data_IF_015212685526
#
_entry.id   IF_015212685526
#
_cell.length_a   1.000
_cell.length_b   1.000
_cell.length_c   1.000
_cell.angle_alpha   90.00
_cell.angle_beta   90.00
_cell.angle_gamma   90.00
#
_symmetry.space_group_name_H-M   'P 1'
#
loop_
_entity.id
_entity.type
_entity.pdbx_description
1 polymer ?
#
# COMPACT_ATOMS: atom_id res chain seq x y z
N UNK A 1 -29.78 -24.02 3.86
CA UNK A 1 -29.11 -22.85 4.27
C UNK A 1 -29.09 -22.62 2.88
N UNK A 2 -29.94 -21.15 3.05
CA UNK A 2 -30.14 -20.88 1.29
C UNK A 2 -28.98 -19.57 1.14
N UNK A 3 -28.03 -20.40 0.11
CA UNK A 3 -26.94 -19.64 -0.50
C UNK A 3 -27.02 -18.26 -1.05
N UNK A 4 -28.02 -17.80 -1.26
CA UNK A 4 -28.80 -16.84 -2.04
C UNK A 4 -28.96 -15.71 -0.98
N UNK A 5 -29.35 -16.81 0.31
CA UNK A 5 -29.66 -15.48 1.32
C UNK A 5 -28.26 -14.96 2.14
N UNK A 6 -27.25 -15.77 2.62
CA UNK A 6 -25.96 -15.95 2.90
C UNK A 6 -25.61 -14.33 1.82
N UNK A 7 -25.25 -14.45 0.25
CA UNK A 7 -24.99 -13.46 -0.46
C UNK A 7 -25.70 -12.19 -0.17
N UNK A 8 -26.66 -12.21 -0.12
CA UNK A 8 -27.74 -10.84 -0.09
C UNK A 8 -27.05 -10.09 1.32
N UNK A 9 -27.00 -10.97 2.44
CA UNK A 9 -26.01 -10.72 3.39
C UNK A 9 -25.32 -10.21 3.66
N UNK A 10 -24.32 -10.37 2.60
CA UNK A 10 -22.92 -10.24 2.50
C UNK A 10 -23.15 -8.85 2.14
N UNK A 11 -23.46 -8.38 0.90
CA UNK A 11 -23.97 -7.27 0.32
C UNK A 11 -24.06 -6.29 1.08
N UNK A 12 -25.22 -6.47 1.80
CA UNK A 12 -26.23 -5.50 2.49
C UNK A 12 -25.81 -5.79 4.27
N UNK A 13 -24.75 -6.29 4.89
CA UNK A 13 -25.23 -6.46 6.11
C UNK A 13 -24.23 -6.57 6.97
N UNK A 14 -22.90 -7.01 6.17
CA UNK A 14 -21.63 -7.95 6.82
C UNK A 14 -20.68 -7.85 5.42
N UNK A 15 -19.97 -6.87 5.19
CA UNK A 15 -18.94 -6.79 3.90
C UNK A 15 -17.89 -7.53 4.24
N UNK A 16 -17.93 -8.19 2.43
CA UNK A 16 -16.81 -9.29 2.27
C UNK A 16 -15.76 -8.66 3.30
N UNK A 17 -14.84 -7.47 3.35
CA UNK A 17 -13.91 -7.19 3.79
C UNK A 17 -14.10 -7.88 5.84
N UNK A 18 -14.97 -7.44 5.48
CA UNK A 18 -15.73 -8.02 7.37
C UNK A 18 -15.67 -9.40 7.43
N UNK A 19 -16.17 -9.86 6.53
CA UNK A 19 -15.87 -11.25 6.99
C UNK A 19 -14.48 -12.04 6.46
N UNK A 20 -14.17 -11.61 6.06
CA UNK A 20 -12.51 -12.05 5.44
C UNK A 20 -11.75 -11.74 6.66
N UNK A 21 -11.52 -10.49 7.59
CA UNK A 21 -10.83 -9.77 8.46
C UNK A 21 -10.99 -10.83 9.50
N UNK A 22 -12.30 -10.76 10.21
CA UNK A 22 -12.95 -11.31 11.75
C UNK A 22 -12.97 -12.56 11.37
N UNK A 23 -12.84 -13.44 9.91
CA UNK A 23 -13.24 -14.90 9.98
C UNK A 23 -14.85 -15.03 10.31
N UNK A 24 -15.58 -14.13 10.27
CA UNK A 24 -17.21 -14.18 10.29
C UNK A 24 -17.70 -14.48 8.83
N UNK A 25 -19.22 -14.97 8.71
CA UNK A 25 -19.95 -15.01 7.77
C UNK A 25 -21.81 -15.21 8.59
N UNK A 26 -22.32 -14.17 7.99
CA UNK A 26 -23.40 -14.20 8.04
C UNK A 26 -24.19 -15.10 7.16
N UNK A 27 -24.91 -16.46 8.47
CA UNK A 27 -25.36 -16.94 7.98
C UNK A 27 -27.17 -17.10 7.70
N UNK A 28 -27.57 -16.11 8.56
CA UNK A 28 -29.23 -15.88 8.16
C UNK A 28 -29.78 -14.86 9.17
N UNK A 29 -30.82 -14.16 8.40
CA UNK A 29 -31.95 -13.33 9.34
C UNK A 29 -32.81 -13.76 9.58
N UNK A 30 -33.50 -13.96 10.58
CA UNK A 30 -34.76 -14.08 10.76
C UNK A 30 -35.38 -13.20 12.15
N UNK A 31 -36.67 -12.57 11.63
CA UNK A 31 -37.10 -11.52 12.15
C UNK A 31 -36.25 -10.46 12.97
N UNK A 32 -35.70 -10.46 14.53
CA UNK A 32 -34.88 -9.13 14.88
C UNK A 32 -33.36 -10.35 15.30
N UNK A 33 -33.29 -11.40 14.70
CA UNK A 33 -32.34 -12.42 14.75
C UNK A 33 -31.02 -11.72 13.57
N UNK A 34 -29.70 -11.78 14.13
CA UNK A 34 -28.95 -12.53 12.90
C UNK A 34 -27.93 -13.36 13.36
N UNK A 35 -27.83 -14.59 12.84
CA UNK A 35 -27.17 -15.61 13.24
C UNK A 35 -25.89 -15.51 12.17
N UNK A 36 -24.48 -15.59 13.08
CA UNK A 36 -23.45 -15.25 12.92
C UNK A 36 -22.53 -16.16 12.82
N UNK A 37 -22.17 -16.89 11.86
CA UNK A 37 -21.10 -18.20 11.96
C UNK A 37 -19.68 -17.66 12.31
N UNK A 38 -19.25 -17.99 13.07
CA UNK A 38 -17.60 -17.56 13.63
C UNK A 38 -16.70 -18.42 13.74
N UNK A 39 -15.40 -18.40 13.40
CA UNK A 39 -14.51 -19.84 13.20
C UNK A 39 -14.06 -20.13 14.41
N UNK A 40 -13.67 -18.64 15.23
CA UNK A 40 -13.49 -18.69 16.78
C UNK A 40 -14.67 -17.87 18.02
N UNK A 41 -15.44 -19.00 18.31
CA UNK A 41 -16.37 -18.26 19.54
C UNK A 41 -15.39 -17.44 20.56
N UNK A 42 -14.08 -17.62 20.92
CA UNK A 42 -13.77 -16.37 21.87
C UNK A 42 -12.97 -15.27 21.26
N UNK A 43 -12.93 -15.26 20.41
CA UNK A 43 -13.53 -13.85 19.66
C UNK A 43 -13.46 -12.72 19.92
N UNK A 44 -14.00 -12.01 21.34
CA UNK A 44 -14.27 -11.20 21.95
C UNK A 44 -14.15 -9.87 20.71
N UNK A 45 -13.19 -9.89 20.25
CA UNK A 45 -12.80 -8.55 19.11
C UNK A 45 -13.80 -8.47 17.97
N UNK A 46 -13.65 -10.12 17.35
CA UNK A 46 -14.88 -9.91 16.44
C UNK A 46 -16.15 -9.65 16.71
N UNK A 47 -16.54 -10.11 17.25
CA UNK A 47 -17.74 -10.18 18.08
C UNK A 47 -18.87 -8.68 18.58
N UNK A 48 -17.38 -7.65 19.34
CA UNK A 48 -17.64 -6.69 19.57
C UNK A 48 -17.69 -5.71 18.60
N UNK A 49 -16.95 -6.00 17.95
CA UNK A 49 -17.02 -4.75 16.27
C UNK A 49 -18.02 -5.18 15.36
N UNK A 50 -18.63 -6.63 15.57
CA UNK A 50 -19.74 -6.64 14.55
C UNK A 50 -21.05 -6.02 15.58
N UNK A 51 -21.11 -6.50 16.50
CA UNK A 51 -21.65 -5.14 17.80
C UNK A 51 -22.38 -4.37 17.41
N UNK A 52 -21.04 -3.56 17.51
CA UNK A 52 -21.19 -2.23 17.31
C UNK A 52 -21.37 -1.60 15.86
N UNK A 53 -21.29 -2.49 14.95
CA UNK A 53 -21.39 -2.21 13.12
C UNK A 53 -22.96 -2.41 13.10
N UNK A 54 -23.53 -3.15 13.95
CA UNK A 54 -25.05 -3.84 14.05
C UNK A 54 -25.87 -2.98 14.81
N UNK A 55 -24.96 -1.75 15.93
CA UNK A 55 -26.01 -1.06 16.72
C UNK A 55 -27.12 -0.39 16.26
N UNK A 56 -27.12 -0.23 14.87
CA UNK A 56 -27.88 0.72 14.80
C UNK A 56 -29.26 -0.06 13.98
N UNK A 57 -29.19 -1.33 13.85
CA UNK A 57 -30.60 -2.34 13.43
C UNK A 57 -31.15 -2.92 13.97
N UNK A 58 -30.83 -2.94 15.46
CA UNK A 58 -31.30 -3.58 16.51
C UNK A 58 -31.48 -5.16 16.45
N UNK A 59 -30.67 -5.38 15.95
CA UNK A 59 -30.41 -7.54 15.71
C UNK A 59 -30.02 -8.00 17.04
N UNK A 60 -30.55 -8.94 17.67
CA UNK A 60 -29.50 -9.98 18.43
C UNK A 60 -29.02 -10.02 17.32
N UNK A 61 -27.72 -10.48 17.54
CA UNK A 61 -26.45 -11.27 17.33
C UNK A 61 -26.09 -12.71 18.04
N UNK A 62 -26.58 -13.50 17.22
CA UNK A 62 -26.83 -14.91 17.77
C UNK A 62 -25.13 -15.75 17.22
N UNK A 63 -24.07 -15.65 18.14
CA UNK A 63 -23.13 -16.47 16.93
C UNK A 63 -23.09 -17.71 17.42
N UNK A 64 -22.60 -18.81 15.84
CA UNK A 64 -22.34 -20.06 16.34
C UNK A 64 -20.94 -20.43 15.71
N UNK A 65 -20.49 -21.97 15.97
CA UNK A 65 -19.25 -22.22 15.64
C UNK A 65 -19.09 -22.46 14.17
N UNK A 66 -18.49 -22.41 13.32
CA UNK A 66 -18.52 -22.95 11.91
C UNK A 66 -16.80 -23.23 11.77
N UNK A 67 -16.70 -24.39 11.17
CA UNK A 67 -15.37 -25.10 10.48
C UNK A 67 -14.84 -24.17 10.12
N UNK A 68 -12.83 -23.46 9.61
CA UNK A 68 -12.57 -22.44 8.56
C UNK A 68 -13.18 -23.42 7.23
N UNK A 69 -12.84 -24.67 7.02
CA UNK A 69 -13.01 -24.82 5.64
C UNK A 69 -14.56 -24.15 4.96
N UNK A 70 -15.62 -24.61 6.05
CA UNK A 70 -17.15 -24.09 5.33
C UNK A 70 -16.81 -22.42 5.09
N UNK A 71 -16.56 -21.77 6.17
CA UNK A 71 -15.70 -20.36 6.20
C UNK A 71 -15.44 -20.15 4.82
N UNK A 72 -14.63 -20.69 4.08
CA UNK A 72 -13.56 -20.53 3.16
C UNK A 72 -14.44 -20.59 1.85
N UNK A 73 -15.37 -22.38 1.77
CA UNK A 73 -15.88 -22.38 0.96
C UNK A 73 -16.99 -21.43 0.76
N UNK A 74 -17.70 -21.07 1.65
CA UNK A 74 -18.77 -20.03 1.13
C UNK A 74 -17.97 -18.57 0.53
N UNK A 75 -16.95 -18.10 1.13
CA UNK A 75 -16.75 -16.93 0.48
C UNK A 75 -16.50 -17.23 -0.97
N UNK A 76 -15.95 -18.47 -0.93
CA UNK A 76 -15.20 -18.66 -2.28
C UNK A 76 -16.54 -18.64 -3.46
N UNK A 77 -17.67 -19.51 -3.04
CA UNK A 77 -18.77 -19.41 -3.57
C UNK A 77 -19.75 -18.03 -4.10
N UNK A 78 -19.37 -16.89 -2.85
CA UNK A 78 -19.70 -15.87 -2.83
C UNK A 78 -18.59 -15.35 -4.10
N UNK A 79 -17.53 -15.30 -3.93
CA UNK A 79 -16.49 -14.52 -4.64
C UNK A 79 -16.80 -15.13 -6.14
N UNK A 80 -17.28 -16.19 -6.70
CA UNK A 80 -17.42 -16.91 -7.87
C UNK A 80 -18.91 -16.11 -8.82
N UNK A 81 -19.95 -16.27 -7.48
CA UNK A 81 -21.34 -15.70 -8.15
C UNK A 81 -21.38 -14.31 -8.25
N UNK A 82 -20.21 -13.27 -7.82
CA UNK A 82 -20.20 -11.92 -7.64
C UNK A 82 -19.68 -11.93 -9.34
N UNK A 83 -18.41 -12.70 -10.00
CA UNK A 83 -18.23 -12.56 -11.23
C UNK A 83 -18.87 -13.04 -12.16
N UNK A 84 -20.16 -14.15 -12.11
CA UNK A 84 -21.05 -13.85 -12.59
C UNK A 84 -22.12 -13.09 -12.77
N UNK A 85 -22.10 -12.41 -11.87
CA UNK A 85 -23.21 -11.42 -11.92
C UNK A 85 -22.74 -10.13 -12.57
N UNK A 86 -21.64 -9.76 -13.17
CA UNK A 86 -20.88 -8.66 -13.51
C UNK A 86 -20.31 -8.26 -14.89
N UNK A 87 -21.36 -9.54 -15.69
CA UNK A 87 -20.93 -9.83 -17.12
C UNK A 87 -21.71 -9.07 -18.52
N UNK A 88 -21.61 -8.13 -19.36
CA UNK A 88 -22.42 -7.60 -20.10
C UNK A 88 -22.47 -8.59 -21.33
N UNK A 89 -24.15 -8.75 -22.11
CA UNK A 89 -23.97 -9.89 -23.12
C UNK A 89 -23.00 -8.92 -24.35
N UNK A 90 -22.53 -9.68 -25.32
CA UNK A 90 -22.16 -9.23 -26.15
C UNK A 90 -22.50 -9.57 -27.65
N UNK A 91 -23.27 -8.73 -28.56
CA UNK A 91 -23.37 -9.20 -30.37
C UNK A 91 -23.15 -8.47 -31.21
N UNK A 92 -23.04 -8.88 -32.56
CA UNK A 92 -22.99 -8.36 -33.26
C UNK A 92 -21.42 -7.74 -34.03
N UNK A 93 -20.79 -8.51 -35.06
CA UNK A 93 -20.27 -8.56 -36.45
C UNK A 93 -20.10 -6.93 -36.55
N UNK A 94 -18.73 -7.11 -37.16
CA UNK A 94 -17.80 -6.53 -38.74
C UNK A 94 -18.21 -5.28 -39.72
N UNK A 95 -17.86 -4.52 -40.37
CA UNK A 95 -16.10 -4.84 -41.18
C UNK A 95 -15.21 -4.18 -41.31
N UNK A 96 -14.07 -4.26 -41.66
CA UNK A 96 -12.85 -3.60 -42.28
C UNK A 96 -12.73 -2.79 -43.53
N UNK A 97 -11.67 -2.30 -44.18
CA UNK A 97 -11.04 -0.68 -44.33
C UNK A 97 -10.93 -0.45 -45.52
N UNK A 98 -10.71 0.78 -45.78
CA UNK A 98 -8.77 0.85 -46.52
C UNK A 98 -7.85 2.02 -46.82
N UNK A 99 -6.87 1.70 -46.02
CA UNK A 99 -5.37 2.08 -47.02
C UNK A 99 -5.49 3.63 -48.08
N UNK A 100 -4.49 3.94 -47.23
CA UNK A 100 -3.10 4.75 -47.87
C UNK A 100 -3.19 5.45 -49.31
N UNK A 101 -2.76 6.66 -49.66
CA UNK A 101 -1.41 7.30 -49.64
C UNK A 101 -1.29 8.97 -49.44
N UNK A 102 -0.03 9.82 -49.42
CA UNK A 102 0.67 9.93 -49.79
C UNK A 102 1.54 10.87 -50.84
N UNK A 103 1.82 12.04 -50.44
CA UNK A 103 2.90 13.06 -50.75
C UNK A 103 3.26 14.22 -49.94
N UNK A 104 4.67 14.63 -50.56
CA UNK A 104 5.42 15.54 -50.17
C UNK A 104 6.45 16.42 -50.81
N UNK A 105 7.44 17.23 -50.73
CA UNK A 105 7.18 18.45 -49.83
C UNK A 105 7.26 19.45 -50.34
N UNK A 106 8.38 20.74 -50.20
CA UNK A 106 8.97 21.08 -49.14
C UNK A 106 8.98 22.73 -48.97
N UNK A 107 9.10 24.15 -49.36
CA UNK A 107 9.99 24.81 -47.74
C UNK A 107 9.44 26.25 -47.92
N UNK A 108 10.12 27.43 -47.26
CA UNK A 108 10.61 27.07 -45.99
C UNK A 108 10.30 28.35 -44.68
N UNK A 109 10.57 28.31 -43.33
CA UNK A 109 11.53 28.91 -42.47
C UNK A 109 11.33 28.42 -40.95
N UNK A 110 12.35 28.17 -40.35
CA UNK A 110 12.70 27.94 -38.91
C UNK A 110 11.98 28.65 -37.82
N UNK A 111 11.37 27.69 -37.25
CA UNK A 111 11.59 28.13 -35.66
C UNK A 111 11.89 26.80 -34.50
N UNK A 112 12.60 27.59 -33.62
CA UNK A 112 13.04 26.53 -32.68
C UNK A 112 12.43 25.31 -31.74
N UNK A 113 12.85 24.51 -31.77
CA UNK A 113 12.61 23.02 -31.41
C UNK A 113 13.01 23.01 -29.50
N UNK A 114 11.85 23.11 -28.52
CA UNK A 114 12.06 22.60 -27.45
C UNK A 114 11.55 21.29 -26.65
N UNK A 115 12.31 20.47 -26.51
CA UNK A 115 12.12 19.23 -26.37
C UNK A 115 11.24 18.99 -25.28
N UNK A 116 10.30 17.73 -25.63
CA UNK A 116 8.96 17.20 -24.79
C UNK A 116 9.83 16.75 -23.93
N UNK A 117 10.37 16.47 -23.01
CA UNK A 117 10.42 15.74 -21.97
C UNK A 117 10.26 14.10 -21.20
N UNK A 118 10.26 13.59 -21.75
CA UNK A 118 9.77 12.10 -21.31
C UNK A 118 9.45 11.69 -19.37
N UNK A 119 8.27 11.64 -18.96
CA UNK A 119 8.35 11.04 -18.27
C UNK A 119 9.76 9.97 -17.66
N UNK A 120 10.21 10.35 -16.69
CA UNK A 120 11.16 9.30 -16.07
C UNK A 120 10.53 7.84 -15.58
N UNK A 121 10.91 6.40 -16.01
CA UNK A 121 10.52 5.25 -15.51
C UNK A 121 11.36 5.40 -13.86
N UNK A 122 10.22 4.61 -13.14
CA UNK A 122 11.01 3.95 -11.88
C UNK A 122 12.66 3.44 -12.12
N UNK A 123 13.58 3.59 -11.72
CA UNK A 123 14.46 2.48 -11.42
C UNK A 123 14.33 1.35 -10.36
N UNK A 124 15.12 0.16 -11.43
CA UNK A 124 14.64 -1.45 -10.20
C UNK A 124 15.52 -1.30 -8.79
N UNK A 125 14.94 -1.98 -8.04
CA UNK A 125 15.39 -2.32 -6.70
C UNK A 125 16.33 -3.49 -7.03
N UNK A 126 17.99 -3.35 -6.77
CA UNK A 126 18.47 -4.22 -6.10
C UNK A 126 18.50 -5.11 -5.17
N UNK A 127 18.67 -6.59 -5.32
CA UNK A 127 18.46 -7.39 -4.07
C UNK A 127 19.61 -7.22 -2.92
N UNK A 128 19.18 -7.01 -1.47
CA UNK A 128 20.34 -7.22 -0.69
C UNK A 128 20.26 -8.29 0.03
N UNK A 129 21.11 -9.34 -0.27
CA UNK A 129 21.71 -10.68 -0.43
C UNK A 129 21.32 -10.96 1.81
N UNK A 130 20.81 -12.07 2.19
CA UNK A 130 20.91 -12.61 2.79
C UNK A 130 22.16 -13.53 3.76
N UNK A 131 22.92 -13.34 4.46
CA UNK A 131 24.49 -13.94 5.32
C UNK A 131 24.65 -13.56 6.36
N UNK A 132 24.02 -14.33 7.41
CA UNK A 132 25.38 -14.61 8.79
C UNK A 132 25.03 -13.77 9.92
N UNK A 133 23.68 -14.15 10.45
CA UNK A 133 24.35 -14.23 12.22
C UNK A 133 24.04 -15.13 12.85
N UNK A 134 24.94 -16.20 13.14
CA UNK A 134 24.86 -17.82 13.37
C UNK A 134 25.00 -18.01 15.42
N UNK A 135 24.32 -18.91 15.82
CA UNK A 135 24.76 -19.13 17.14
C UNK A 135 24.21 -18.35 18.30
N UNK A 136 23.56 -17.87 18.93
CA UNK A 136 23.81 -18.47 20.63
C UNK A 136 22.03 -18.81 20.93
N UNK A 137 21.86 -20.70 21.23
CA UNK A 137 21.38 -21.07 21.99
C UNK A 137 21.72 -21.55 22.99
N UNK A 138 20.93 -20.85 24.88
CA UNK A 138 21.28 -21.28 25.64
C UNK A 138 19.58 -21.31 26.68
N UNK A 139 19.24 -22.07 26.51
CA UNK A 139 18.15 -22.95 27.92
C UNK A 139 17.04 -21.61 28.24
N UNK A 140 16.28 -22.39 28.56
CA UNK A 140 14.79 -21.89 29.59
C UNK A 140 15.45 -21.88 30.78
N UNK A 141 14.82 -20.92 31.90
CA UNK A 141 14.24 -20.99 33.28
C UNK A 141 12.93 -20.23 33.20
N UNK A 142 12.36 -21.08 33.95
CA UNK A 142 10.63 -20.23 35.16
C UNK A 142 11.64 -19.94 36.17
N UNK A 143 11.11 -18.81 36.54
CA UNK A 143 10.60 -18.34 38.31
C UNK A 143 9.48 -18.32 38.57
N UNK A 144 8.64 -18.70 39.54
CA UNK A 144 7.44 -18.74 39.80
C UNK A 144 6.88 -17.16 40.35
N UNK A 145 6.33 -17.22 40.53
CA UNK A 145 5.05 -15.61 41.21
C UNK A 145 5.66 -15.56 42.73
N UNK A 146 5.66 -14.58 43.26
CA UNK A 146 4.33 -13.61 43.96
C UNK A 146 4.79 -12.20 44.30
N UNK A 147 3.81 -11.88 43.19
CA UNK A 147 2.86 -10.76 45.08
C UNK A 147 3.65 -9.27 44.85
N UNK A 148 3.28 -8.19 44.33
CA UNK A 148 3.04 -7.59 45.03
C UNK A 148 2.48 -5.88 44.35
N UNK A 149 1.48 -5.28 43.58
CA UNK A 149 1.37 -3.90 43.79
C UNK A 149 1.59 -3.08 43.52
N UNK A 150 1.57 -2.30 42.15
CA UNK A 150 1.95 -0.93 41.88
C UNK A 150 0.84 -0.40 40.52
N UNK A 151 -0.37 0.13 41.57
CA UNK A 151 -1.27 0.63 40.15
C UNK A 151 -0.78 1.76 38.18
N UNK A 152 -1.56 0.67 37.95
CA UNK A 152 -2.31 1.11 36.76
C UNK A 152 -1.85 2.42 36.03
N UNK A 153 -1.55 2.57 34.53
CA UNK A 153 -2.46 2.89 33.52
C UNK A 153 -1.27 2.32 32.18
N UNK A 154 -2.10 1.67 31.47
CA UNK A 154 -1.54 1.02 30.31
C UNK A 154 -3.20 0.47 29.19
N UNK A 155 -3.91 1.83 28.73
CA UNK A 155 -4.99 1.56 27.70
C UNK A 155 -4.37 2.27 26.25
N UNK A 156 -4.18 1.63 25.40
CA UNK A 156 -3.92 2.46 23.81
C UNK A 156 -4.33 1.28 23.02
N UNK A 157 -5.15 0.37 22.68
CA UNK A 157 -5.54 -0.34 21.49
C UNK A 157 -5.69 -0.01 20.36
N UNK A 158 -5.01 -1.28 19.96
CA UNK A 158 -4.33 -1.58 18.50
C UNK A 158 -5.34 -1.74 17.60
N UNK A 159 -5.88 -0.49 17.88
CA UNK A 159 -6.63 -0.32 16.32
C UNK A 159 -5.79 -0.01 15.00
N UNK A 160 -5.94 -0.62 14.38
CA UNK A 160 -5.16 -0.46 13.05
C UNK A 160 -5.77 0.31 11.86
N UNK A 161 -5.71 1.85 12.79
CA UNK A 161 -5.83 3.16 12.11
C UNK A 161 -4.54 3.78 11.84
N UNK A 162 -5.02 4.07 10.46
CA UNK A 162 -3.90 4.99 10.02
C UNK A 162 -3.24 6.22 10.45
N UNK A 163 -1.79 6.97 10.48
CA UNK A 163 -1.61 7.61 11.71
C UNK A 163 -2.39 9.17 11.26
N UNK A 164 -2.76 10.04 12.44
CA UNK A 164 -3.72 10.97 11.85
C UNK A 164 -2.36 11.80 12.05
N UNK A 165 -2.18 12.99 10.52
CA UNK A 165 -1.14 13.76 9.99
C UNK A 165 -1.88 15.25 10.67
N UNK A 166 -1.22 15.30 12.04
CA UNK A 166 -1.64 16.58 12.73
C UNK A 166 0.01 17.73 12.36
N UNK A 167 -0.01 18.98 11.43
CA UNK A 167 0.28 19.88 11.24
C UNK A 167 -0.24 21.01 11.90
N UNK A 168 0.48 22.27 12.50
CA UNK A 168 0.33 23.23 12.94
C UNK A 168 0.70 24.03 12.11
N UNK A 169 0.06 24.76 11.27
CA UNK A 169 0.19 25.91 10.52
C UNK A 169 -0.44 27.12 10.79
N UNK A 170 -0.44 27.70 11.92
CA UNK A 170 -0.67 29.34 12.89
C UNK A 170 -0.74 30.46 11.62
N UNK A 171 0.26 30.48 10.59
CA UNK A 171 0.73 31.23 10.23
C UNK A 171 -0.06 31.28 8.29
N UNK A 172 -0.74 30.26 7.90
CA UNK A 172 -1.19 30.17 6.56
C UNK A 172 -1.95 31.65 6.11
N UNK A 173 -2.31 32.88 7.00
CA UNK A 173 -2.41 34.13 6.02
C UNK A 173 -1.57 34.84 6.20
N UNK A 174 0.34 34.92 6.39
CA UNK A 174 1.32 35.43 6.23
C UNK A 174 2.16 35.32 4.97
N UNK A 175 2.37 36.46 4.03
CA UNK A 175 3.06 35.53 2.93
C UNK A 175 4.48 35.01 3.29
N UNK A 176 4.76 34.21 2.42
CA UNK A 176 5.98 33.02 2.49
C UNK A 176 7.35 33.60 3.01
N UNK A 177 7.88 35.04 2.36
CA UNK A 177 8.42 35.55 2.62
C UNK A 177 9.38 36.16 3.79
N UNK A 178 8.20 36.37 4.82
CA UNK A 178 7.77 36.71 6.28
C UNK A 178 8.49 35.15 7.15
N UNK A 179 8.11 33.87 6.25
CA UNK A 179 8.61 32.51 7.04
C UNK A 179 9.38 31.74 6.94
N UNK A 180 10.49 32.68 6.23
CA UNK A 180 11.91 32.24 6.18
C UNK A 180 13.38 32.40 7.33
N UNK A 181 12.11 33.42 7.87
CA UNK A 181 12.72 33.88 9.65
C UNK A 181 12.51 33.04 10.70
N UNK A 182 11.69 32.28 10.39
CA UNK A 182 10.97 30.95 11.08
C UNK A 182 12.21 29.88 11.86
N UNK A 183 11.95 29.05 12.51
CA UNK A 183 12.78 28.13 12.95
C UNK A 183 12.38 26.73 12.15
N UNK A 184 13.63 25.77 11.11
CA UNK A 184 13.30 24.67 10.32
C UNK A 184 11.88 24.10 10.59
N UNK A 185 11.62 23.98 11.66
CA UNK A 185 10.66 22.55 12.57
C UNK A 185 9.27 23.76 11.67
N UNK A 186 8.98 24.70 12.59
CA UNK A 186 7.90 26.17 12.51
C UNK A 186 7.43 25.99 10.59
N UNK A 187 8.78 26.43 10.20
CA UNK A 187 8.92 26.60 8.63
C UNK A 187 8.08 25.27 7.61
N UNK A 188 9.06 23.99 8.02
CA UNK A 188 8.12 22.95 7.97
C UNK A 188 6.75 22.09 7.66
N UNK A 189 6.27 22.57 9.32
CA UNK A 189 4.97 22.83 9.25
C UNK A 189 3.69 23.72 8.66
N UNK A 190 4.33 24.93 8.55
CA UNK A 190 3.91 25.62 7.81
C UNK A 190 3.68 25.47 6.58
N UNK A 191 4.65 24.88 5.68
CA UNK A 191 4.83 24.70 4.54
C UNK A 191 3.77 23.47 4.02
N UNK A 192 4.14 22.42 4.62
CA UNK A 192 3.11 21.04 4.80
C UNK A 192 1.69 21.50 5.31
N UNK A 193 1.47 22.68 6.16
CA UNK A 193 -0.41 23.13 6.54
C UNK A 193 -0.69 23.61 4.89
N UNK A 194 -0.22 24.54 4.02
CA UNK A 194 -0.10 25.32 3.01
C UNK A 194 -0.34 24.35 1.79
N UNK A 195 0.46 23.29 1.92
CA UNK A 195 0.85 22.45 0.55
C UNK A 195 -0.90 21.31 1.18
N UNK A 196 -1.28 20.91 2.13
CA UNK A 196 -2.23 20.17 2.26
C UNK A 196 -3.56 21.19 2.43
N UNK A 197 -3.91 22.58 2.82
CA UNK A 197 -4.73 23.36 2.93
C UNK A 197 -5.03 23.66 1.28
N UNK A 198 -4.22 24.43 0.42
CA UNK A 198 -4.28 24.86 -0.78
C UNK A 198 -4.23 23.85 -1.85
N UNK A 199 -4.15 22.52 -1.21
CA UNK A 199 -4.05 21.49 -2.62
C UNK A 199 -3.17 21.37 -3.29
N UNK A 200 -1.67 21.51 -2.98
CA UNK A 200 -0.37 21.82 -3.46
C UNK A 200 0.10 20.17 -3.90
N UNK A 201 0.06 19.92 -4.89
CA UNK A 201 0.35 18.55 -5.28
C UNK A 201 2.26 17.82 -5.16
N UNK A 202 2.61 18.83 -4.87
CA UNK A 202 4.18 19.10 -4.93
C UNK A 202 5.01 19.89 -4.20
N UNK A 203 6.02 19.79 -3.59
CA UNK A 203 7.07 20.49 -3.00
C UNK A 203 8.05 19.84 -3.62
N UNK A 204 9.08 20.66 -3.51
CA UNK A 204 11.11 20.61 -3.96
C UNK A 204 11.69 21.33 -2.86
N UNK A 205 12.16 20.97 -2.54
CA UNK A 205 13.58 21.49 -1.80
C UNK A 205 14.98 21.25 -2.71
N UNK A 206 15.45 22.32 -3.36
CA UNK A 206 16.72 22.53 -4.19
C UNK A 206 17.82 23.65 -3.43
N UNK A 207 19.01 22.81 -3.86
CA UNK A 207 20.08 23.55 -2.72
C UNK A 207 20.89 24.25 -4.18
N UNK A 208 21.03 25.42 -3.54
CA UNK A 208 21.98 26.11 -4.30
C UNK A 208 23.34 26.19 -3.89
N UNK A 209 24.12 27.04 -4.93
CA UNK A 209 25.74 27.24 -3.95
C UNK A 209 25.71 27.93 -2.84
N UNK A 210 25.33 29.14 -2.25
CA UNK A 210 25.16 29.88 -1.34
C UNK A 210 23.68 29.98 -0.34
N UNK A 211 22.69 29.53 -1.47
CA UNK A 211 21.08 29.64 -0.65
C UNK A 211 20.23 27.78 -1.05
N UNK A 212 19.52 28.32 -0.10
CA UNK A 212 18.56 26.91 -0.65
C UNK A 212 17.13 28.01 -1.36
N UNK A 213 16.27 26.66 -2.14
CA UNK A 213 15.26 27.38 -2.65
C UNK A 213 13.84 25.97 -1.74
N UNK A 214 12.64 26.59 -2.27
CA UNK A 214 11.57 25.85 -1.97
C UNK A 214 10.61 25.98 -3.19
N UNK A 215 10.28 25.57 -3.96
CA UNK A 215 9.58 25.32 -5.22
C UNK A 215 8.34 24.44 -4.63
N UNK A 216 6.79 24.84 -5.28
CA UNK A 216 5.69 23.85 -5.31
C UNK A 216 4.78 23.90 -6.55
N UNK A 217 4.10 22.91 -7.15
CA UNK A 217 3.30 22.63 -7.60
C UNK A 217 1.95 22.69 -7.36
N UNK A 218 1.77 23.62 -7.78
CA UNK A 218 -0.13 24.43 -7.94
C UNK A 218 -0.99 24.22 -9.37
N UNK A 219 -1.72 23.51 -9.15
CA UNK A 219 -2.79 23.22 -10.56
C UNK A 219 -1.72 23.02 -11.93
N UNK A 220 -0.34 22.27 -11.82
CA UNK A 220 0.65 22.07 -12.37
C UNK A 220 1.58 23.00 -12.75
N UNK A 221 1.81 24.13 -12.11
CA UNK A 221 2.33 25.05 -12.54
C UNK A 221 3.49 24.77 -11.68
N UNK A 222 4.71 25.16 -11.26
CA UNK A 222 6.03 25.45 -10.79
C UNK A 222 5.85 26.81 -10.28
N UNK A 223 6.00 26.95 -9.22
CA UNK A 223 6.16 28.00 -8.37
C UNK A 223 6.78 28.05 -7.41
N UNK A 224 7.48 29.19 -7.24
CA UNK A 224 8.48 29.56 -5.98
C UNK A 224 7.82 30.22 -4.55
N UNK A 225 7.94 29.34 -4.17
CA UNK A 225 7.46 29.36 -2.71
C UNK A 225 8.41 30.35 -1.54
N UNK A 226 9.45 29.65 -1.41
CA UNK A 226 11.11 30.30 -0.47
C UNK A 226 12.26 30.61 -1.32
N UNK A 227 12.90 31.65 -1.87
CA UNK A 227 13.53 32.28 -2.68
C UNK A 227 15.17 32.32 -1.66
N UNK A 228 16.18 32.27 -2.17
CA UNK A 228 17.52 32.44 -1.11
C UNK A 228 17.30 32.53 0.35
N UNK A 229 16.81 31.02 0.89
CA UNK A 229 16.57 30.70 1.81
C UNK A 229 17.98 31.07 2.74
N UNK A 230 18.57 30.99 3.45
CA UNK A 230 20.17 30.72 4.12
C UNK A 230 19.90 29.47 4.33
N UNK A 231 21.15 29.30 4.07
CA UNK A 231 21.89 27.75 4.12
C UNK A 231 21.93 27.15 5.41
N UNK A 232 21.80 27.58 6.63
CA UNK A 232 21.59 26.76 7.82
C UNK A 232 20.14 26.37 7.98
N UNK A 233 19.63 27.40 7.56
CA UNK A 233 17.67 27.64 7.75
C UNK A 233 17.12 25.95 6.69
N UNK A 234 17.89 26.00 5.33
CA UNK A 234 17.49 25.15 4.58
C UNK A 234 18.01 23.86 4.99
N UNK A 235 19.18 23.93 5.79
CA UNK A 235 20.18 21.95 5.86
C UNK A 235 18.90 21.71 7.21
N UNK A 236 18.92 22.62 7.62
CA UNK A 236 17.75 22.18 9.00
C UNK A 236 16.27 22.05 8.59
N UNK A 237 15.80 22.79 7.56
CA UNK A 237 14.60 22.36 6.96
C UNK A 237 14.52 20.63 6.03
N UNK A 238 16.03 20.49 5.67
CA UNK A 238 15.80 19.07 5.49
C UNK A 238 15.97 18.04 6.27
N UNK A 239 16.91 18.29 7.57
CA UNK A 239 16.69 17.45 8.60
C UNK A 239 15.31 17.05 9.01
N UNK A 240 14.76 18.25 9.56
CA UNK A 240 13.08 18.13 10.15
C UNK A 240 12.29 17.48 9.07
N UNK A 241 12.24 17.58 7.59
CA UNK A 241 11.71 16.84 6.55
C UNK A 241 12.14 15.26 6.65
N UNK A 242 13.57 14.92 6.75
CA UNK A 242 14.10 13.78 7.03
C UNK A 242 13.50 13.14 8.58
N UNK A 243 13.45 13.30 9.59
CA UNK A 243 12.85 13.04 10.84
C UNK A 243 11.72 13.54 10.76
N UNK A 244 10.48 14.01 10.01
CA UNK A 244 9.32 13.85 9.70
C UNK A 244 8.53 11.65 8.89
N UNK A 245 9.68 11.45 8.17
CA UNK A 245 9.87 10.71 7.27
C UNK A 245 10.56 9.62 8.17
N UNK A 246 10.94 9.96 9.63
CA UNK A 246 11.46 8.69 10.32
C UNK A 246 12.96 8.16 9.68
N UNK A 247 13.83 8.95 9.18
CA UNK A 247 14.97 9.21 8.39
C UNK A 247 16.23 9.44 9.12
N UNK A 248 17.45 8.99 8.95
CA UNK A 248 18.50 9.59 9.60
C UNK A 248 19.13 11.07 8.85
N UNK A 249 19.04 11.77 9.78
CA UNK A 249 19.90 12.75 9.49
C UNK A 249 21.14 13.39 8.35
N UNK A 250 21.47 12.07 8.45
CA UNK A 250 23.05 11.96 7.45
C UNK A 250 22.27 11.80 5.56
N UNK A 251 23.10 12.77 5.15
CA UNK A 251 22.96 12.78 3.84
C UNK A 251 22.79 11.86 2.66
N UNK A 252 21.78 11.48 1.93
CA UNK A 252 21.63 10.34 1.21
C UNK A 252 23.06 10.32 0.11
N UNK A 253 23.52 9.07 -0.32
CA UNK A 253 24.80 9.23 -1.56
C UNK A 253 23.98 8.45 -2.78
N UNK A 254 23.16 7.87 -2.58
CA UNK A 254 21.98 7.23 -3.70
C UNK A 254 20.36 7.84 -3.50
N UNK A 255 19.87 8.34 -4.63
CA UNK A 255 18.78 8.08 -4.72
C UNK A 255 17.40 7.78 -3.93
N UNK A 256 16.85 8.31 -2.84
CA UNK A 256 16.12 7.15 -2.07
C UNK A 256 15.02 7.53 -1.95
N UNK A 257 13.97 6.44 -2.11
CA UNK A 257 12.52 7.17 -2.12
C UNK A 257 11.98 6.06 -0.98
N UNK A 258 10.81 7.02 -0.36
CA UNK A 258 10.20 6.78 0.90
C UNK A 258 8.99 6.84 1.07
N UNK A 259 7.54 6.03 0.65
CA UNK A 259 6.69 6.51 1.54
C UNK A 259 5.49 6.46 2.41
N UNK A 260 4.62 7.31 2.66
CA UNK A 260 4.08 7.26 4.27
C UNK A 260 2.32 7.83 3.68
N UNK A 261 2.00 6.71 4.44
CA UNK A 261 -0.05 6.74 4.36
C UNK A 261 -0.07 7.24 6.15
N UNK A 262 -1.20 8.54 5.88
CA UNK A 262 -2.06 9.12 6.46
C UNK A 262 -3.27 9.54 6.35
N UNK A 263 -3.84 9.99 7.36
CA UNK A 263 -4.90 10.46 7.58
C UNK A 263 -5.17 12.10 7.62
N UNK A 264 -5.80 12.41 6.97
CA UNK A 264 -6.15 14.10 7.47
C UNK A 264 -7.71 14.52 7.25
N UNK A 265 -7.97 14.44 8.58
CA UNK A 265 -9.71 14.09 9.42
C UNK A 265 -9.78 13.18 8.63
N UNK A 266 -11.02 12.77 7.50
CA UNK A 266 -11.71 11.92 6.84
C UNK A 266 -10.79 11.29 5.43
N UNK A 267 -9.89 12.40 5.57
CA UNK A 267 -9.11 12.24 3.85
C UNK A 267 -8.24 11.36 3.84
N UNK A 268 -7.76 10.45 3.23
CA UNK A 268 -6.62 9.58 3.17
C UNK A 268 -5.57 10.24 2.30
N UNK A 269 -4.27 10.26 2.76
CA UNK A 269 -3.39 10.49 1.75
C UNK A 269 -2.06 9.88 1.92
N UNK A 270 -1.28 9.68 1.06
CA UNK A 270 0.12 9.00 0.83
C UNK A 270 1.33 9.86 0.55
N UNK A 271 1.95 10.59 1.47
CA UNK A 271 3.15 11.38 1.29
C UNK A 271 4.45 10.41 0.66
N UNK A 272 4.81 11.27 -0.44
CA UNK A 272 6.09 10.55 -0.95
C UNK A 272 7.10 11.36 -0.93
N UNK A 273 8.45 10.83 -0.22
CA UNK A 273 9.41 11.50 -0.25
C UNK A 273 10.50 10.91 -1.23
N UNK A 274 10.98 11.64 -1.91
CA UNK A 274 12.29 10.93 -3.17
C UNK A 274 13.37 12.06 -2.63
N UNK A 275 14.58 11.36 -1.93
CA UNK A 275 15.69 12.24 -1.64
C UNK A 275 16.79 11.97 -2.91
N UNK A 276 17.80 13.00 -3.31
CA UNK A 276 18.68 12.84 -4.13
C UNK A 276 19.83 13.29 -3.92
N UNK A 277 21.22 13.20 -4.34
CA UNK A 277 22.52 14.01 -4.31
C UNK A 277 22.38 14.73 -5.14
N UNK A 278 22.50 15.98 -4.97
CA UNK A 278 22.62 17.03 -6.28
C UNK A 278 23.88 17.75 -5.90
N UNK A 279 24.19 18.47 -7.31
CA UNK A 279 26.10 19.35 -7.13
C UNK A 279 26.21 19.81 -6.53
N UNK A 280 25.28 20.42 -5.51
CA UNK A 280 25.39 21.88 -4.29
C UNK A 280 25.22 21.30 -2.87
N UNK A 281 25.04 19.94 -3.15
CA UNK A 281 24.33 18.47 -1.97
C UNK A 281 23.42 18.26 -1.95
N UNK A 282 22.42 17.82 -1.28
CA UNK A 282 21.13 16.91 -0.97
C UNK A 282 20.03 17.89 -1.29
N UNK A 283 18.70 17.12 -2.59
CA UNK A 283 17.61 17.72 -2.85
C UNK A 283 16.69 16.33 -2.08
N UNK A 284 15.49 17.43 -1.82
CA UNK A 284 14.31 16.52 -1.83
C UNK A 284 13.05 16.79 -2.52
N UNK A 285 12.15 15.86 -2.90
CA UNK A 285 11.04 16.10 -3.31
C UNK A 285 9.80 15.31 -2.79
N UNK A 286 8.52 15.94 -2.69
CA UNK A 286 8.11 15.90 -1.50
C UNK A 286 6.81 15.68 -2.49
N UNK A 287 5.61 15.00 -2.74
CA UNK A 287 4.58 14.60 -3.68
C UNK A 287 3.38 14.30 -2.53
N UNK A 288 2.32 15.00 -2.56
CA UNK A 288 1.32 14.67 -2.15
C UNK A 288 -0.26 14.16 -2.28
N UNK A 289 -0.34 12.69 -2.36
CA UNK A 289 -1.36 11.77 -3.46
C UNK A 289 -2.42 11.66 -2.54
N UNK A 290 -3.38 12.00 -3.14
CA UNK A 290 -4.87 12.26 -2.60
C UNK A 290 -6.27 12.13 -3.41
N UNK A 291 -6.99 11.62 -3.33
CA UNK A 291 -8.24 11.13 -4.24
C UNK A 291 -7.62 10.22 -5.50
N UNK A 292 -8.29 10.67 -6.88
CA UNK A 292 -7.73 10.10 -8.01
C UNK A 292 -6.31 9.42 -7.68
N UNK A 293 -4.79 10.21 -8.07
CA UNK A 293 -3.92 10.54 -8.07
C UNK A 293 -3.25 9.03 -6.60
N UNK A 294 -4.25 9.17 -5.79
CA UNK A 294 -3.85 8.08 -4.90
C UNK A 294 -4.24 6.45 -5.16
N UNK A 295 -5.19 6.47 -5.39
CA UNK A 295 -5.95 5.15 -6.46
C UNK A 295 -4.93 4.55 -7.68
N UNK A 296 -4.70 5.38 -8.40
CA UNK A 296 -3.78 5.29 -9.21
C UNK A 296 -2.73 4.53 -9.05
N UNK A 297 -1.85 5.49 -8.14
CA UNK A 297 -0.56 4.78 -6.99
C UNK A 297 -0.56 3.68 -6.54
N UNK A 298 -1.90 3.03 -5.85
CA UNK A 298 -2.19 2.04 -5.14
C UNK A 298 -1.80 0.69 -6.12
N UNK A 299 -2.72 1.34 -7.39
CA UNK A 299 -3.29 0.55 -8.24
C UNK A 299 -1.98 -0.18 -8.77
N UNK A 300 -1.06 0.95 -9.48
CA UNK A 300 0.13 0.90 -10.27
C UNK A 300 1.40 -0.05 -9.42
N UNK A 301 1.18 0.55 -7.72
CA UNK A 301 2.04 -0.39 -6.80
C UNK A 301 1.36 -1.97 -6.56
N UNK A 302 0.66 -2.32 -6.33
CA UNK A 302 -0.22 -3.75 -6.64
C UNK A 302 0.10 -4.53 -7.82
N UNK A 303 0.01 -3.91 -9.38
CA UNK A 303 0.32 -4.62 -10.01
C UNK A 303 2.36 -4.92 -9.95
N UNK A 304 2.96 -3.62 -9.80
CA UNK A 304 4.44 -3.96 -9.51
C UNK A 304 4.61 -4.95 -8.78
N UNK A 305 4.20 -5.20 -7.46
CA UNK A 305 3.75 -6.44 -6.55
C UNK A 305 3.45 -7.87 -6.77
N UNK A 306 2.69 -7.51 -7.78
CA UNK A 306 2.06 -9.14 -8.75
C UNK A 306 2.74 -9.51 -9.82
N UNK A 307 3.77 -8.57 -9.69
CA UNK A 307 4.31 -8.58 -11.75
C UNK A 307 5.79 -9.34 -10.57
N UNK A 308 6.40 -8.82 -9.46
CA UNK A 308 7.32 -9.54 -9.24
C UNK A 308 7.16 -10.73 -8.22
N UNK A 309 5.85 -10.72 -7.39
CA UNK A 309 5.49 -12.42 -7.12
C UNK A 309 5.52 -13.42 -8.55
N UNK A 310 4.84 -12.86 -9.44
CA UNK A 310 4.93 -14.24 -10.43
C UNK A 310 6.02 -14.06 -11.31
N UNK A 311 7.83 -13.35 -11.02
CA UNK A 311 8.88 -13.37 -11.16
C UNK A 311 9.35 -14.49 -10.21
N UNK A 312 9.34 -14.20 -9.21
CA UNK A 312 9.82 -15.43 -8.05
C UNK A 312 9.17 -16.09 -7.70
N UNK A 313 7.71 -16.61 -8.26
CA UNK A 313 7.05 -18.02 -8.32
C UNK A 313 7.77 -18.54 -9.45
N UNK A 314 8.08 -18.01 -10.86
CA UNK A 314 8.47 -18.82 -11.77
C UNK A 314 10.09 -19.35 -11.76
N UNK A 315 10.86 -18.46 -10.77
CA UNK A 315 11.65 -18.88 -10.15
C UNK A 315 12.28 -20.23 -9.63
N UNK A 316 11.02 -19.78 -8.50
CA UNK A 316 11.34 -21.23 -7.46
C UNK A 316 10.67 -22.31 -7.94
N UNK A 317 9.60 -22.52 -9.53
CA UNK A 317 9.23 -23.48 -9.77
C UNK A 317 10.39 -24.26 -10.93
N UNK A 318 11.06 -23.26 -11.36
CA UNK A 318 12.05 -23.66 -12.17
C UNK A 318 13.28 -24.56 -11.68
N UNK A 319 13.42 -23.83 -10.12
CA UNK A 319 14.21 -24.48 -9.26
C UNK A 319 13.91 -25.32 -8.36
N UNK A 320 12.60 -25.91 -8.20
CA UNK A 320 12.06 -27.10 -8.04
C UNK A 320 12.07 -28.42 -8.94
N UNK A 321 11.70 -27.93 -10.13
CA UNK A 321 11.88 -28.69 -11.54
C UNK A 321 13.31 -29.19 -11.48
N UNK A 322 14.09 -28.12 -11.16
CA UNK A 322 16.27 -28.63 -11.20
C UNK A 322 16.15 -29.39 -10.42
N UNK A 323 15.75 -29.33 -8.97
CA UNK A 323 15.76 -30.45 -7.81
C UNK A 323 14.87 -31.77 -8.39
N UNK A 324 13.65 -31.65 -9.12
CA UNK A 324 13.27 -32.48 -9.45
C UNK A 324 13.84 -33.85 -10.15
N UNK A 325 14.45 -32.94 -11.65
CA UNK A 325 15.42 -33.53 -12.69
C UNK A 325 16.29 -34.17 -12.26
N UNK A 326 17.01 -33.74 -10.62
CA UNK A 326 18.08 -34.24 -10.12
C UNK A 326 18.02 -35.71 -9.20
N UNK A 327 16.36 -35.80 -8.75
CA UNK A 327 16.35 -37.07 -8.10
C UNK A 327 16.38 -38.39 -9.24
N UNK A 328 17.47 -38.74 -9.05
CA UNK A 328 17.10 -40.59 -9.61
C UNK A 328 16.67 -41.54 -9.78
N UNK A 329 15.28 -42.30 -10.10
CA UNK A 329 14.51 -42.86 -9.42
C UNK A 329 14.89 -44.23 -8.98
N UNK A 330 16.27 -44.35 -8.91
CA UNK A 330 17.27 -45.67 -8.36
C UNK A 330 17.41 -45.31 -7.04
N UNK A 331 17.09 -44.38 -6.36
CA UNK A 331 17.38 -44.54 -4.76
C UNK A 331 16.36 -44.48 -4.06
N UNK A 332 15.99 -45.37 -2.85
CA UNK A 332 15.33 -45.49 -1.90
C UNK A 332 13.70 -45.27 -1.72
N UNK A 333 13.24 -46.17 -1.47
CA UNK A 333 11.72 -46.33 -1.34
C UNK A 333 11.33 -45.32 -0.19
N UNK A 334 11.85 -44.75 0.62
CA UNK A 334 11.33 -44.16 1.60
C UNK A 334 11.23 -42.69 1.18
N UNK A 335 12.04 -42.20 -0.02
CA UNK A 335 11.98 -40.92 -0.82
C UNK A 335 10.45 -40.57 -1.71
N UNK A 336 9.87 -41.69 -1.80
CA UNK A 336 8.85 -41.91 -2.75
C UNK A 336 7.46 -41.21 -2.03
N UNK A 337 7.25 -40.43 -0.66
CA UNK A 337 6.30 -39.78 -0.09
C UNK A 337 6.74 -38.17 -0.35
N UNK A 338 7.61 -37.98 -0.59
CA UNK A 338 7.76 -36.42 -0.66
C UNK A 338 7.67 -36.01 -2.37
N UNK A 339 8.00 -36.49 -3.35
CA UNK A 339 7.92 -36.34 -4.36
C UNK A 339 6.31 -36.09 -5.13
N UNK A 340 5.08 -37.20 -5.27
CA UNK A 340 4.24 -36.61 -5.53
C UNK A 340 3.53 -35.40 -4.12
N UNK A 341 3.94 -35.23 -3.23
CA UNK A 341 3.98 -33.42 -2.46
C UNK A 341 4.62 -32.33 -2.95
N UNK A 342 6.02 -32.47 -3.61
CA UNK A 342 6.18 -31.65 -4.85
C UNK A 342 5.49 -31.65 -5.80
N UNK A 343 5.01 -32.36 -6.67
CA UNK A 343 4.32 -32.16 -7.72
C UNK A 343 3.47 -31.88 -7.16
N UNK A 344 2.37 -31.90 -6.59
CA UNK A 344 1.09 -31.49 -6.08
C UNK A 344 1.36 -29.84 -5.65
N UNK A 345 2.60 -29.28 -4.82
CA UNK A 345 2.91 -27.90 -5.03
C UNK A 345 3.24 -27.44 -5.72
N UNK A 346 3.81 -27.78 -6.80
CA UNK A 346 4.35 -27.48 -7.70
C UNK A 346 2.68 -26.93 -8.92
N UNK A 347 2.16 -28.12 -9.26
CA UNK A 347 0.64 -28.14 -9.58
C UNK A 347 -0.55 -27.07 -9.51
N UNK A 348 -0.45 -27.01 -7.45
CA UNK A 348 -1.24 -25.37 -6.63
C UNK A 348 -0.60 -24.53 -7.43
N UNK A 349 1.08 -24.05 -7.38
CA UNK A 349 1.49 -22.84 -7.61
C UNK A 349 1.20 -22.32 -8.90
N UNK A 350 1.48 -23.54 -10.45
CA UNK A 350 0.50 -23.27 -11.38
C UNK A 350 -0.40 -22.84 -11.36
N UNK A 351 -1.40 -23.29 -10.39
CA UNK A 351 -3.21 -22.62 -10.60
C UNK A 351 -3.01 -21.05 -10.22
N UNK A 352 -2.52 -20.89 -9.04
CA UNK A 352 -2.12 -19.71 -8.31
C UNK A 352 -1.67 -18.86 -9.01
N UNK A 353 -0.56 -18.85 -10.17
CA UNK A 353 0.56 -18.18 -10.79
C UNK A 353 -1.29 -18.02 -12.65
N UNK A 354 -2.38 -19.14 -12.44
CA UNK A 354 -2.78 -18.81 -13.45
C UNK A 354 -4.33 -17.82 -12.74
N UNK A 355 -4.87 -17.59 -11.37
CA UNK A 355 -5.69 -16.99 -11.47
C UNK A 355 -4.92 -15.61 -10.83
N UNK A 356 -3.89 -15.53 -10.56
CA UNK A 356 -2.85 -14.01 -10.52
C UNK A 356 -2.75 -13.45 -11.58
N UNK A 357 -2.21 -14.02 -13.07
CA UNK A 357 -2.90 -13.65 -14.49
C UNK A 357 -4.09 -12.99 -14.47
N UNK A 358 -4.88 -13.95 -14.08
CA UNK A 358 -6.32 -13.64 -14.84
C UNK A 358 -6.98 -12.04 -13.38
N UNK A 359 -5.95 -11.63 -12.60
CA UNK A 359 -6.40 -10.33 -11.67
C UNK A 359 -5.87 -9.37 -11.71
N UNK A 360 -4.44 -9.06 -12.93
CA UNK A 360 -3.70 -8.23 -13.85
C UNK A 360 -4.17 -8.18 -15.02
#
# INVERSE_FOLDING_TARGET
>A
MEINQIFKLIDTLIPLEVCLYHKVLPLSRQESCLYLGIVDPQDVTALSYIRKMLQNLNCKLVPQKISPEKHKSMLLAYLNYQKQSNQPAKSAKAPPPPSKTGFAPPPPKNTVSIGATKLPAPPSRERVSVEKVKEQVTQLQLPNSDSQSAKTSLVASTENSLPQLKVQAPYLSLPLEKLANLSPQKLLQELLGRVLVKGIGRLCFERQRESGRVLWSQEGVMQSALENLPMPIFQGLMVELKQFFNLSSIPVEHPRQVDMERMMGQTHLVLILQLTPGEWGEEASLQVLRGKALKFYKQQKIQELSEDALKLAQQLQRKLSEIGDRFDPSLTLESMTTLPAIHQILQHIDQQLLILKQKT
#
